data_IF_116964975079
#
_entry.id   IF_116964975079
#
_cell.length_a   1.000
_cell.length_b   1.000
_cell.length_c   1.000
_cell.angle_alpha   90.00
_cell.angle_beta   90.00
_cell.angle_gamma   90.00
#
_symmetry.space_group_name_H-M   'P 1'
#
loop_
_entity.id
_entity.type
_entity.pdbx_description
1 polymer ?
#
# COMPACT_ATOMS: atom_id res chain seq x y z
N UNK A 1 0.55 20.35 -8.13
CA UNK A 1 0.68 21.82 -7.19
C UNK A 1 2.32 21.72 -6.74
N UNK A 2 2.71 23.10 -7.64
CA UNK A 2 4.38 23.01 -6.87
C UNK A 2 5.20 23.54 -5.93
N UNK A 3 3.80 23.78 -5.09
CA UNK A 3 3.87 24.29 -3.33
C UNK A 3 4.27 22.54 -2.73
N UNK A 4 3.35 21.93 -2.65
CA UNK A 4 3.36 20.66 -1.96
C UNK A 4 5.08 19.87 -2.39
N UNK A 5 5.18 20.20 -4.07
CA UNK A 5 6.24 19.32 -4.41
C UNK A 5 7.74 20.05 -3.56
N UNK A 6 7.40 21.37 -3.51
CA UNK A 6 8.66 22.19 -2.87
C UNK A 6 8.46 21.90 -1.61
N UNK A 7 8.00 21.42 -0.78
CA UNK A 7 7.57 21.49 0.80
C UNK A 7 8.22 20.17 0.97
N UNK A 8 8.07 19.19 0.18
CA UNK A 8 9.04 17.79 0.06
C UNK A 8 9.71 17.68 0.00
N UNK A 9 10.82 18.30 -0.57
CA UNK A 9 12.01 18.20 -1.33
C UNK A 9 12.71 18.91 -0.01
N UNK A 10 12.20 19.37 1.16
CA UNK A 10 12.88 20.64 2.09
C UNK A 10 13.01 19.52 3.35
N UNK A 11 11.80 18.58 3.20
CA UNK A 11 11.79 17.98 4.45
C UNK A 11 12.66 17.00 4.73
N UNK A 12 13.55 17.19 6.18
CA UNK A 12 15.23 16.52 6.96
C UNK A 12 14.50 15.17 7.22
N UNK A 13 13.48 14.89 8.08
CA UNK A 13 12.68 13.55 8.64
C UNK A 13 11.36 13.75 8.49
N UNK A 14 10.22 12.26 9.12
CA UNK A 14 9.00 12.11 8.69
C UNK A 14 8.28 13.15 9.69
N UNK A 15 8.33 13.78 10.44
CA UNK A 15 8.08 14.71 11.49
C UNK A 15 7.73 15.91 10.37
N UNK A 16 8.66 16.77 9.69
CA UNK A 16 8.65 17.33 9.34
C UNK A 16 7.70 17.04 7.84
N UNK A 17 7.60 16.25 7.48
CA UNK A 17 6.62 15.91 5.93
C UNK A 17 5.26 15.66 6.69
N UNK A 18 4.96 15.34 8.15
CA UNK A 18 3.50 15.65 9.00
C UNK A 18 3.21 17.16 9.32
N UNK A 19 4.01 17.87 9.50
CA UNK A 19 3.94 19.09 10.20
C UNK A 19 3.25 20.24 8.25
N UNK A 20 4.14 19.55 7.18
CA UNK A 20 3.62 20.08 6.31
C UNK A 20 2.31 19.66 5.71
N UNK A 21 1.94 18.29 6.06
CA UNK A 21 0.26 17.56 5.83
C UNK A 21 -0.32 18.51 6.56
N UNK A 22 -0.23 18.56 7.93
CA UNK A 22 -1.13 19.82 8.89
C UNK A 22 -1.17 21.22 8.10
N UNK A 23 0.10 21.27 7.85
CA UNK A 23 -0.09 23.19 7.28
C UNK A 23 -1.03 22.70 6.40
N UNK A 24 -0.76 21.90 5.27
CA UNK A 24 -2.12 22.02 3.86
C UNK A 24 -3.36 21.60 4.63
N UNK A 25 -3.54 20.75 5.06
CA UNK A 25 -4.61 20.54 5.63
C UNK A 25 -5.62 21.31 6.26
N UNK A 26 -4.80 22.27 7.33
CA UNK A 26 -5.68 23.29 8.35
C UNK A 26 -5.61 25.02 6.82
N UNK A 27 -4.80 24.74 5.88
CA UNK A 27 -4.96 26.08 5.39
C UNK A 27 -5.61 25.66 3.58
N UNK A 28 -5.72 24.47 2.91
CA UNK A 28 -6.89 24.09 2.19
C UNK A 28 -7.93 23.47 2.37
N UNK A 29 -9.12 23.48 1.31
CA UNK A 29 -10.80 23.35 1.72
C UNK A 29 -10.29 21.39 1.00
N UNK A 30 -10.91 20.67 1.96
CA UNK A 30 -10.95 18.93 2.06
C UNK A 30 -10.21 19.12 0.42
N UNK A 31 -11.11 19.25 -0.81
CA UNK A 31 -11.18 18.70 -1.85
C UNK A 31 -9.79 19.11 -2.79
N UNK A 32 -9.28 20.20 -2.17
CA UNK A 32 -7.83 20.87 -2.65
C UNK A 32 -6.71 19.63 -1.64
N UNK A 33 -7.16 19.77 -0.31
CA UNK A 33 -6.07 18.81 0.42
C UNK A 33 -6.06 17.41 -0.87
N UNK A 34 -7.01 16.99 -0.12
CA UNK A 34 -7.42 15.53 -0.89
C UNK A 34 -6.33 14.88 -2.30
N UNK A 35 -6.38 16.26 -3.47
CA UNK A 35 -5.90 16.46 -4.39
C UNK A 35 -3.95 16.85 -4.26
N UNK A 36 -4.16 17.12 -3.53
CA UNK A 36 -2.49 17.35 -3.08
C UNK A 36 -1.90 16.19 -2.39
N UNK A 37 -2.43 15.90 -1.58
CA UNK A 37 -2.25 14.53 -0.69
C UNK A 37 -1.75 13.25 -1.81
N UNK A 38 -2.64 13.21 -2.86
CA UNK A 38 -2.44 12.47 -4.27
C UNK A 38 -1.31 12.34 -4.81
N UNK A 39 -1.05 14.16 -5.76
CA UNK A 39 0.49 14.45 -6.07
C UNK A 39 1.68 13.82 -4.83
N UNK A 40 1.27 14.72 -3.30
CA UNK A 40 2.76 14.18 -2.57
C UNK A 40 2.92 12.81 -2.93
N UNK A 41 1.95 11.38 -2.11
CA UNK A 41 2.45 10.35 -2.21
C UNK A 41 2.73 9.62 -3.91
N UNK A 42 2.62 10.27 -5.16
CA UNK A 42 3.22 9.77 -5.96
C UNK A 42 5.00 10.58 -6.13
N UNK A 43 4.82 11.81 -5.35
CA UNK A 43 6.41 12.18 -4.89
C UNK A 43 7.50 11.21 -4.25
N UNK A 44 6.32 10.99 -2.85
CA UNK A 44 7.25 10.25 -1.63
C UNK A 44 7.22 8.89 -2.47
N UNK A 45 6.60 7.89 -3.48
CA UNK A 45 6.98 7.02 -4.40
C UNK A 45 8.04 6.92 -4.75
N UNK A 46 8.52 8.05 -5.45
CA UNK A 46 9.63 8.41 -6.19
C UNK A 46 10.75 8.45 -5.66
N UNK A 47 11.54 7.89 -5.39
CA UNK A 47 12.97 8.18 -4.30
C UNK A 47 13.78 9.94 -4.50
N UNK A 48 13.77 9.94 -6.17
CA UNK A 48 14.40 10.97 -6.54
C UNK A 48 13.99 12.18 -6.14
N UNK A 49 12.69 12.29 -5.65
CA UNK A 49 11.68 13.18 -5.32
C UNK A 49 12.02 13.72 -4.14
N UNK A 50 12.32 13.29 -2.97
CA UNK A 50 12.08 13.47 -1.18
C UNK A 50 13.35 13.25 -0.86
N UNK A 51 14.39 14.07 -0.47
CA UNK A 51 15.42 13.76 -0.12
C UNK A 51 16.11 12.84 0.97
N UNK A 52 14.90 13.32 2.16
CA UNK A 52 14.63 11.88 3.21
C UNK A 52 14.62 10.68 2.93
N UNK A 53 13.26 10.17 2.02
CA UNK A 53 13.21 9.21 1.79
C UNK A 53 14.25 8.56 0.92
N UNK A 54 14.85 8.62 -0.29
CA UNK A 54 16.17 8.45 -0.70
C UNK A 54 16.95 8.07 0.11
N UNK A 55 17.01 9.04 0.97
CA UNK A 55 18.10 7.84 2.60
C UNK A 55 17.64 6.94 3.41
N UNK A 56 16.51 6.25 3.33
CA UNK A 56 16.06 5.44 3.88
C UNK A 56 16.62 4.16 3.03
N UNK A 57 16.92 3.39 4.23
CA UNK A 57 16.56 1.90 3.77
C UNK A 57 15.02 1.00 3.48
N UNK A 58 15.16 -0.22 3.58
CA UNK A 58 14.16 -0.55 3.11
C UNK A 58 13.47 -0.93 4.46
N UNK A 59 13.87 -1.25 5.49
CA UNK A 59 13.10 -1.40 7.01
C UNK A 59 13.02 -0.27 7.73
N UNK A 60 14.02 0.98 7.58
CA UNK A 60 13.60 2.45 7.34
C UNK A 60 12.06 2.59 6.74
N UNK A 61 12.24 2.72 5.56
CA UNK A 61 10.71 2.61 4.65
C UNK A 61 9.51 1.70 5.16
N UNK A 62 9.73 0.88 5.89
CA UNK A 62 8.92 -0.22 6.02
C UNK A 62 8.11 0.84 7.45
N UNK A 63 9.19 1.00 8.33
CA UNK A 63 9.38 1.73 9.68
C UNK A 63 7.95 3.03 9.39
N UNK A 64 8.71 3.92 8.48
CA UNK A 64 8.04 4.95 8.16
C UNK A 64 6.84 4.81 7.47
N UNK A 65 6.38 3.61 7.22
CA UNK A 65 4.96 3.20 6.48
C UNK A 65 3.88 2.83 7.88
N UNK A 66 4.65 2.22 8.09
CA UNK A 66 3.81 2.06 9.52
C UNK A 66 3.63 2.93 10.10
N UNK A 67 4.20 4.22 10.57
CA UNK A 67 3.83 5.28 11.22
C UNK A 67 2.69 6.29 10.71
N UNK A 68 3.03 6.08 9.34
CA UNK A 68 1.61 6.95 8.56
C UNK A 68 0.68 6.11 8.45
N UNK A 69 0.92 4.89 8.82
CA UNK A 69 -0.46 3.81 8.22
C UNK A 69 -1.23 3.77 9.42
N UNK A 70 -0.53 3.51 11.09
CA UNK A 70 -1.11 3.37 12.04
C UNK A 70 -1.20 4.36 13.10
N UNK A 71 -0.56 5.56 13.22
CA UNK A 71 -0.66 6.49 14.04
C UNK A 71 -1.01 7.85 13.49
N UNK A 72 -0.63 7.55 11.83
CA UNK A 72 -1.42 9.11 11.27
C UNK A 72 -2.57 9.13 10.47
N UNK A 73 -3.18 8.03 10.85
CA UNK A 73 -4.23 7.32 9.48
C UNK A 73 -3.99 8.14 8.26
N UNK A 74 -2.79 7.94 7.55
CA UNK A 74 -2.56 8.49 5.91
C UNK A 74 -2.34 7.57 5.07
N UNK A 75 -2.79 5.91 4.64
CA UNK A 75 -2.17 5.29 4.08
C UNK A 75 -2.31 5.46 2.79
N UNK A 76 -2.91 6.74 1.86
CA UNK A 76 -2.64 6.75 0.81
C UNK A 76 -1.29 7.69 0.43
N UNK A 77 -0.75 7.56 1.58
CA UNK A 77 0.77 8.89 1.77
C UNK A 77 2.05 7.73 0.62
N UNK A 78 1.49 6.77 1.75
CA UNK A 78 2.58 5.84 2.31
C UNK A 78 2.15 4.36 0.96
N UNK A 79 1.36 4.23 0.39
CA UNK A 79 0.74 2.99 -0.81
C UNK A 79 1.61 2.81 -1.36
N UNK A 80 2.02 3.73 -2.36
CA UNK A 80 3.06 3.29 -3.37
C UNK A 80 4.48 3.35 -3.28
N UNK A 81 5.03 3.64 -2.43
CA UNK A 81 6.31 3.71 -1.46
C UNK A 81 6.24 2.21 -1.32
N UNK A 82 5.62 1.72 -0.34
CA UNK A 82 5.45 0.43 0.07
C UNK A 82 5.30 -0.65 -1.55
N UNK A 83 4.44 -0.30 -2.16
CA UNK A 83 4.37 -1.41 -3.39
C UNK A 83 5.65 -1.36 -4.11
N UNK A 84 6.29 -0.31 -4.87
CA UNK A 84 7.25 -0.21 -5.53
C UNK A 84 9.12 -0.54 -5.16
N UNK A 85 8.76 0.06 -3.78
CA UNK A 85 10.09 0.02 -2.80
C UNK A 85 10.25 -1.00 -1.75
N UNK A 86 9.31 -1.30 -1.44
CA UNK A 86 9.47 -2.39 -0.13
C UNK A 86 9.04 -3.94 -0.55
N UNK A 87 7.61 -3.82 -1.09
CA UNK A 87 7.29 -5.64 -0.95
C UNK A 87 8.26 -6.17 -1.93
N UNK A 88 8.90 -5.56 -2.81
CA UNK A 88 9.25 -6.22 -3.93
C UNK A 88 10.86 -6.40 -3.93
N UNK A 89 11.40 -6.00 -2.14
CA UNK A 89 12.64 -6.25 -1.87
C UNK A 89 13.27 -7.90 -1.84
N UNK A 90 14.41 -8.15 -1.19
CA UNK A 90 14.71 -9.29 -1.02
C UNK A 90 15.22 -9.14 0.63
N UNK A 91 14.80 -10.01 1.36
CA UNK A 91 15.37 -9.51 2.89
C UNK A 91 14.31 -8.69 3.84
N UNK A 92 13.21 -8.56 2.90
CA UNK A 92 12.52 -7.52 3.63
C UNK A 92 11.38 -8.44 5.03
N UNK A 93 10.85 -7.72 5.68
CA UNK A 93 10.75 -8.35 6.74
C UNK A 93 8.74 -8.87 6.22
N UNK A 94 8.82 -10.20 5.50
CA UNK A 94 7.24 -10.47 5.10
C UNK A 94 6.38 -10.98 5.86
N UNK A 95 6.72 -11.00 7.78
CA UNK A 95 5.24 -11.09 8.19
C UNK A 95 4.61 -9.40 8.55
N UNK A 96 5.94 -8.39 8.69
CA UNK A 96 5.55 -6.97 8.97
C UNK A 96 4.88 -6.78 7.76
N UNK A 97 4.84 -7.32 6.54
CA UNK A 97 4.59 -6.91 4.82
C UNK A 97 3.10 -7.22 5.16
N UNK A 98 2.76 -8.79 5.23
CA UNK A 98 2.04 -8.98 5.56
C UNK A 98 0.59 -8.28 6.22
N UNK A 99 0.85 -7.96 7.68
CA UNK A 99 0.44 -7.42 8.76
C UNK A 99 -0.06 -5.52 7.85
N UNK A 100 0.78 -5.22 7.13
CA UNK A 100 0.38 -3.91 6.48
C UNK A 100 -0.86 -4.32 5.78
N UNK A 101 -0.42 -4.86 4.73
CA UNK A 101 -1.02 -5.34 3.79
C UNK A 101 -2.83 -5.85 3.86
N UNK A 102 -2.78 -6.56 5.58
CA UNK A 102 -3.93 -6.72 5.51
C UNK A 102 -4.39 -5.42 6.39
N UNK A 103 -3.92 -4.83 7.18
CA UNK A 103 -4.79 -3.39 7.05
C UNK A 103 -4.61 -1.94 5.94
N UNK A 104 -4.54 -2.55 5.36
CA UNK A 104 -4.52 -1.64 3.64
C UNK A 104 -5.65 -1.86 3.24
N UNK A 105 -6.25 -3.47 3.17
CA UNK A 105 -7.02 -3.86 3.03
C UNK A 105 -8.48 -3.51 3.76
N UNK A 106 -8.65 -3.03 4.68
CA UNK A 106 -9.35 -2.95 5.65
C UNK A 106 -9.70 -1.84 5.91
N UNK A 107 -8.78 -0.83 5.46
CA UNK A 107 -8.64 0.68 5.43
C UNK A 107 -9.98 1.43 5.44
N UNK A 108 -10.14 2.59 5.57
CA UNK A 108 -11.93 3.10 5.21
C UNK A 108 -11.57 3.87 3.95
N UNK A 109 -10.10 4.44 3.35
CA UNK A 109 -9.82 4.80 2.09
C UNK A 109 -10.12 3.60 0.87
N UNK A 110 -11.53 4.24 0.22
CA UNK A 110 -11.86 2.86 -0.90
C UNK A 110 -10.79 2.81 -1.85
N UNK A 111 -10.41 3.91 -2.13
CA UNK A 111 -9.29 4.00 -3.50
C UNK A 111 -7.70 2.79 -3.03
N UNK A 112 -7.44 3.32 -1.59
CA UNK A 112 -6.23 2.40 -1.23
C UNK A 112 -7.02 0.96 -0.99
N UNK A 113 -7.91 0.64 -0.37
CA UNK A 113 -8.88 -0.53 0.06
C UNK A 113 -9.00 -1.26 -1.34
N UNK A 114 -9.22 -0.98 -2.48
CA UNK A 114 -9.18 -1.79 -3.64
C UNK A 114 -8.26 -1.64 -4.28
N UNK A 115 -6.99 -1.17 -4.74
CA UNK A 115 -5.57 -1.24 -4.55
C UNK A 115 -4.98 -2.41 -3.75
N UNK A 116 -5.04 -2.29 -2.57
CA UNK A 116 -4.28 -3.09 -1.66
C UNK A 116 -5.08 -4.54 -1.72
N UNK A 117 -6.53 -5.10 -2.02
CA UNK A 117 -6.90 -6.08 -2.38
C UNK A 117 -6.89 -6.79 -3.65
N UNK A 118 -6.34 -5.98 -4.74
CA UNK A 118 -5.71 -6.48 -5.93
C UNK A 118 -4.27 -6.59 -6.20
N UNK A 119 -3.48 -6.26 -4.83
CA UNK A 119 -1.83 -6.15 -5.08
C UNK A 119 -1.66 -7.72 -4.46
N UNK A 120 -1.22 -8.35 -5.05
CA UNK A 120 -0.37 -9.61 -4.94
C UNK A 120 1.58 -9.50 -4.58
N UNK A 121 1.54 -9.87 -3.32
CA UNK A 121 2.89 -9.17 -2.93
C UNK A 121 3.92 -10.64 -3.94
N UNK A 122 5.23 -10.46 -4.61
CA UNK A 122 5.63 -11.10 -5.45
C UNK A 122 6.14 -13.08 -4.40
N UNK A 123 6.57 -12.62 -3.38
CA UNK A 123 7.24 -13.63 -2.32
C UNK A 123 6.03 -14.70 -2.23
N UNK A 124 4.39 -14.19 -2.10
CA UNK A 124 3.70 -15.41 -2.37
C UNK A 124 3.11 -15.99 -3.29
N UNK A 125 3.59 -15.72 -4.36
CA UNK A 125 3.92 -16.71 -6.00
C UNK A 125 4.41 -17.47 -6.12
N UNK A 126 5.77 -17.64 -5.55
CA UNK A 126 6.49 -18.08 -5.08
C UNK A 126 6.71 -19.58 -4.09
N UNK A 127 5.40 -19.32 -3.28
CA UNK A 127 4.64 -19.82 -2.05
C UNK A 127 3.79 -21.01 -3.22
N UNK A 128 4.10 -22.04 -3.43
CA UNK A 128 2.78 -23.03 -3.92
C UNK A 128 1.78 -22.92 -3.84
N UNK A 129 1.23 -22.77 -5.63
CA UNK A 129 -0.32 -23.36 -5.75
C UNK A 129 -0.72 -24.60 -4.66
N UNK A 130 -1.39 -24.48 -3.94
CA UNK A 130 -2.02 -25.74 -2.69
C UNK A 130 -3.27 -26.02 -3.85
N UNK A 131 -3.07 -26.62 -4.95
CA UNK A 131 -3.90 -27.14 -5.92
C UNK A 131 -4.99 -28.12 -4.90
N UNK A 132 -5.50 -27.69 -3.87
CA UNK A 132 -6.66 -28.37 -3.26
C UNK A 132 -7.92 -28.04 -3.35
N UNK A 133 -8.48 -26.88 -3.67
CA UNK A 133 -9.55 -26.64 -4.02
C UNK A 133 -10.09 -26.64 -5.48
N UNK A 134 -9.44 -27.61 -6.16
CA UNK A 134 -9.29 -28.18 -7.23
C UNK A 134 -10.07 -29.62 -7.95
N UNK A 135 -10.85 -29.97 -7.28
CA UNK A 135 -11.81 -30.85 -7.87
C UNK A 135 -12.96 -31.30 -6.19
N UNK A 136 -13.91 -30.86 -7.12
CA UNK A 136 -14.94 -31.77 -6.40
C UNK A 136 -16.34 -31.82 -7.40
N UNK A 137 -16.06 -31.59 -8.75
CA UNK A 137 -16.83 -32.01 -9.84
C UNK A 137 -17.05 -33.53 -9.55
N UNK A 138 -17.73 -34.28 -8.56
CA UNK A 138 -18.92 -35.69 -8.81
C UNK A 138 -19.51 -35.53 -10.52
N UNK A 139 -19.18 -35.73 -10.93
CA UNK A 139 -20.13 -36.59 -12.17
C UNK A 139 -20.65 -37.99 -11.73
N UNK A 140 -21.25 -38.22 -11.13
CA UNK A 140 -22.01 -39.46 -11.26
C UNK A 140 -22.95 -39.40 -12.19
N UNK A 141 -22.74 -39.71 -13.58
CA UNK A 141 -23.23 -40.39 -14.60
C UNK A 141 -23.96 -41.99 -14.33
N UNK A 142 -24.90 -42.20 -14.53
CA UNK A 142 -24.93 -43.71 -15.07
C UNK A 142 -26.78 -44.28 -13.87
N UNK A 143 -27.24 -44.84 -14.18
CA UNK A 143 -28.41 -45.19 -15.99
C UNK A 143 -28.99 -46.40 -15.82
N UNK A 144 -30.27 -46.43 -16.67
CA UNK A 144 -31.32 -47.24 -16.60
C UNK A 144 -32.25 -47.59 -15.22
N UNK A 145 -33.31 -47.35 -15.93
CA UNK A 145 -33.86 -48.71 -15.50
C UNK A 145 -35.42 -47.93 -16.20
N UNK A 146 -36.09 -49.13 -17.26
CA UNK A 146 -37.25 -49.00 -17.80
C UNK A 146 -38.59 -49.48 -16.34
N UNK A 147 -39.47 -48.98 -16.64
CA UNK A 147 -40.65 -50.06 -16.90
C UNK A 147 -42.30 -49.32 -16.20
N UNK A 148 -43.05 -49.43 -17.51
CA UNK A 148 -44.74 -49.57 -17.55
C UNK A 148 -45.64 -48.35 -17.50
#
# INVERSE_FOLDING_TARGET
SLIGKLLIKIAQNKEDIEDILKILQENLSENYFERILTELSTCISKEDSCPFIQQLDVDEKLNLAQWFIKERTRPLLVFDLLINHVFNQAGVDREQCRNLLRHLRQCENLSVQEQAMSYIVPWEKDGGINDNDRMSVSSESDDSNISE
#
